data_IF_763408828721
#
_entry.id   IF_763408828721
#
_cell.length_a   1.000
_cell.length_b   1.000
_cell.length_c   1.000
_cell.angle_alpha   90.00
_cell.angle_beta   90.00
_cell.angle_gamma   90.00
#
_symmetry.space_group_name_H-M   'P 1'
#
loop_
_entity.id
_entity.type
_entity.pdbx_description
1 polymer ?
#
# COMPACT_ATOMS: atom_id res chain seq x y z
N UNK A 1 -6.10 5.54 24.18
CA UNK A 1 -5.91 5.91 22.97
C UNK A 1 -5.25 5.08 22.19
N UNK A 2 -5.88 5.00 20.81
CA UNK A 2 -4.75 3.88 20.12
C UNK A 2 -3.68 4.66 19.42
N UNK A 3 -2.22 4.53 19.29
CA UNK A 3 -1.59 5.37 18.58
C UNK A 3 -1.44 4.98 17.02
N UNK A 4 -2.77 5.41 16.58
CA UNK A 4 -2.86 5.09 14.97
C UNK A 4 -2.35 6.53 14.50
N UNK A 5 -1.18 6.58 13.48
CA UNK A 5 -1.10 7.48 12.52
C UNK A 5 -1.69 7.38 10.95
N UNK A 6 -2.29 8.51 10.25
CA UNK A 6 -2.38 8.21 9.00
C UNK A 6 -1.18 8.54 8.41
N UNK A 7 -1.16 7.70 6.90
CA UNK A 7 -0.22 8.10 5.62
C UNK A 7 -1.07 8.85 5.07
N UNK A 8 0.26 9.83 4.51
CA UNK A 8 -0.85 11.31 3.57
C UNK A 8 -0.08 10.83 2.28
N UNK A 9 -0.36 10.88 1.32
CA UNK A 9 0.28 11.39 -0.05
C UNK A 9 0.24 12.78 -0.17
N UNK A 10 1.57 13.43 -0.61
CA UNK A 10 1.71 14.79 -0.98
C UNK A 10 2.11 14.99 -2.50
N UNK A 11 1.48 15.25 -3.22
CA UNK A 11 1.56 15.26 -4.77
C UNK A 11 1.50 17.21 -5.05
N UNK A 12 2.83 17.20 -5.69
CA UNK A 12 3.15 18.57 -5.57
C UNK A 12 4.05 18.50 -7.29
N UNK A 13 4.38 19.85 -7.35
CA UNK A 13 5.83 19.88 -8.83
C UNK A 13 6.75 20.23 -7.63
N UNK A 14 7.96 20.18 -8.06
CA UNK A 14 8.88 20.11 -6.85
C UNK A 14 10.03 21.71 -7.50
N UNK A 15 9.85 22.01 -8.39
CA UNK A 15 10.64 23.27 -9.20
C UNK A 15 10.31 24.31 -8.66
N UNK A 16 9.14 24.71 -8.27
CA UNK A 16 8.20 26.45 -7.90
C UNK A 16 7.83 25.62 -6.62
N UNK A 17 7.38 24.78 -6.03
CA UNK A 17 6.75 24.16 -4.60
C UNK A 17 7.84 23.72 -3.45
N UNK A 18 8.91 23.69 -3.84
CA UNK A 18 9.90 23.19 -3.04
C UNK A 18 9.49 24.07 -1.16
N UNK A 19 9.82 24.92 -0.99
CA UNK A 19 9.86 25.48 0.10
C UNK A 19 8.64 25.05 0.74
N UNK A 20 7.53 25.33 0.35
CA UNK A 20 5.73 25.04 0.63
C UNK A 20 5.63 24.21 0.87
N UNK A 21 6.34 22.61 -0.16
CA UNK A 21 5.87 21.22 -0.07
C UNK A 21 6.85 21.09 1.51
N UNK A 22 8.15 21.16 1.84
CA UNK A 22 8.97 21.17 3.14
C UNK A 22 8.18 21.91 3.83
N UNK A 23 7.14 22.93 4.14
CA UNK A 23 6.46 23.16 5.44
C UNK A 23 5.12 22.09 5.32
N UNK A 24 4.54 22.09 4.47
CA UNK A 24 3.22 20.87 4.31
C UNK A 24 4.17 19.87 5.37
N UNK A 25 5.20 19.23 4.54
CA UNK A 25 5.76 17.87 4.99
C UNK A 25 5.57 18.09 6.79
N UNK A 26 6.18 19.44 7.27
CA UNK A 26 6.60 19.72 8.43
C UNK A 26 5.63 19.44 9.42
N UNK A 27 4.51 20.01 9.02
CA UNK A 27 3.11 20.29 9.56
C UNK A 27 2.92 18.89 9.61
N UNK A 28 2.80 17.85 8.79
CA UNK A 28 2.41 16.51 9.06
C UNK A 28 2.68 15.63 10.08
N UNK A 29 4.14 16.20 9.89
CA UNK A 29 4.97 15.25 11.38
C UNK A 29 4.34 15.69 12.59
N UNK A 30 3.93 17.18 12.89
CA UNK A 30 3.36 17.49 13.60
C UNK A 30 2.51 17.43 14.48
N UNK A 31 1.16 16.84 13.42
CA UNK A 31 0.37 15.85 13.66
C UNK A 31 0.18 14.52 13.53
N UNK A 32 1.34 14.18 14.00
CA UNK A 32 1.62 12.73 13.91
C UNK A 32 0.99 12.04 12.85
N UNK A 33 1.37 12.86 11.83
CA UNK A 33 1.14 12.07 10.29
C UNK A 33 2.16 11.40 9.61
N UNK A 34 2.26 10.17 8.80
CA UNK A 34 3.01 10.16 7.64
C UNK A 34 3.27 10.25 6.91
N UNK A 35 4.07 11.48 6.67
CA UNK A 35 4.17 11.71 5.08
C UNK A 35 4.91 11.02 3.78
N UNK A 36 4.18 11.22 2.66
CA UNK A 36 4.72 10.20 1.57
C UNK A 36 4.80 10.76 0.66
N UNK A 37 5.23 10.66 -0.27
CA UNK A 37 5.43 11.33 -1.60
C UNK A 37 6.87 11.21 -2.65
N UNK A 38 6.95 11.44 -3.93
CA UNK A 38 8.04 11.20 -4.90
C UNK A 38 9.39 11.34 -4.30
N UNK A 39 9.85 11.68 -3.52
CA UNK A 39 11.51 12.26 -2.84
C UNK A 39 12.20 10.87 -2.74
N UNK A 40 11.20 9.54 -2.67
CA UNK A 40 11.66 8.45 -2.36
C UNK A 40 12.27 8.05 -3.12
N UNK A 41 11.53 8.10 -4.58
CA UNK A 41 11.82 7.09 -5.99
C UNK A 41 13.01 6.83 -6.65
N UNK A 42 13.14 5.61 -7.02
CA UNK A 42 14.41 5.67 -8.25
C UNK A 42 13.95 6.18 -9.73
N UNK A 43 14.57 6.58 -10.67
CA UNK A 43 14.72 7.73 -11.85
C UNK A 43 13.71 6.20 -12.50
N UNK A 44 13.60 5.33 -12.87
CA UNK A 44 13.03 4.36 -14.11
C UNK A 44 11.35 4.58 -14.10
N UNK A 45 10.83 4.80 -15.55
CA UNK A 45 9.56 5.50 -15.38
C UNK A 45 8.85 4.27 -15.34
N UNK A 46 8.45 2.97 -15.62
CA UNK A 46 7.26 2.26 -15.11
C UNK A 46 7.39 1.45 -14.19
N UNK A 47 8.55 1.40 -13.42
CA UNK A 47 8.68 1.06 -12.39
C UNK A 47 8.27 1.74 -11.47
N UNK A 48 8.46 3.26 -11.61
CA UNK A 48 8.24 4.42 -10.41
C UNK A 48 6.64 4.56 -10.47
N UNK A 49 5.90 4.52 -11.89
CA UNK A 49 4.40 4.55 -11.57
C UNK A 49 3.77 3.30 -10.96
N UNK A 50 4.43 2.34 -10.99
CA UNK A 50 4.03 1.42 -10.28
C UNK A 50 3.97 1.31 -8.87
N UNK A 51 4.89 2.01 -8.74
CA UNK A 51 5.20 2.23 -7.23
C UNK A 51 4.61 3.56 -6.65
N UNK A 52 4.03 4.12 -7.17
CA UNK A 52 3.54 5.57 -6.85
C UNK A 52 1.94 5.03 -6.67
N UNK A 53 1.70 4.29 -7.23
CA UNK A 53 0.35 3.69 -7.51
C UNK A 53 -0.02 2.82 -6.11
N UNK A 54 0.74 1.97 -5.84
CA UNK A 54 1.08 1.27 -4.80
C UNK A 54 0.79 2.03 -3.11
N UNK A 55 2.08 3.40 -2.85
CA UNK A 55 2.12 3.95 -2.04
C UNK A 55 0.58 4.67 -2.04
N UNK A 56 -0.11 5.07 -3.04
CA UNK A 56 -1.22 5.85 -2.85
C UNK A 56 -2.25 5.24 -2.34
N UNK A 57 -2.00 3.87 -3.35
CA UNK A 57 -3.29 2.65 -2.70
C UNK A 57 -3.19 2.35 -0.53
N UNK A 58 -1.80 2.08 0.33
CA UNK A 58 -1.39 2.66 1.23
C UNK A 58 -1.80 3.64 2.01
N UNK A 59 -1.73 5.20 1.72
CA UNK A 59 -2.38 6.02 2.08
C UNK A 59 -4.07 6.69 2.38
N UNK A 60 -3.99 7.03 3.88
CA UNK A 60 -5.14 7.29 3.72
C UNK A 60 -5.98 8.10 3.35
N UNK A 61 -5.32 9.26 3.16
CA UNK A 61 -5.80 10.64 2.57
C UNK A 61 -4.53 10.86 1.54
N UNK A 62 -4.89 12.19 0.17
CA UNK A 62 -4.14 12.73 -0.32
C UNK A 62 -4.09 14.09 -0.25
N UNK A 63 -2.96 14.82 -0.33
CA UNK A 63 -3.32 16.30 -0.79
C UNK A 63 -2.56 16.66 -2.11
N UNK A 64 -3.29 17.38 -2.74
CA UNK A 64 -2.57 17.73 -4.43
C UNK A 64 -2.20 19.49 -4.05
N UNK A 65 -0.83 19.86 -4.51
CA UNK A 65 -0.93 21.27 -4.18
C UNK A 65 -0.37 22.00 -5.23
N UNK A 66 -1.16 22.78 -6.00
CA UNK A 66 -0.77 23.27 -7.48
C UNK A 66 -0.51 24.98 -7.55
N UNK A 67 0.60 25.07 -7.63
CA UNK A 67 1.58 26.09 -8.00
C UNK A 67 1.22 26.85 -9.56
N UNK A 68 2.50 27.10 -9.67
CA UNK A 68 2.94 28.09 -11.28
C UNK A 68 3.16 26.94 -12.67
N UNK A 69 3.10 25.94 -11.81
CA UNK A 69 4.06 24.88 -12.92
C UNK A 69 2.94 23.82 -13.15
N UNK A 70 2.65 23.49 -14.14
CA UNK A 70 1.92 21.83 -14.61
C UNK A 70 3.01 20.81 -14.41
N UNK A 71 4.42 21.26 -14.34
CA UNK A 71 5.64 19.98 -14.08
C UNK A 71 6.15 19.00 -15.34
N UNK A 72 6.84 18.41 -15.22
CA UNK A 72 7.38 17.18 -15.82
C UNK A 72 6.05 16.07 -15.92
N UNK A 73 6.15 15.83 -17.79
CA UNK A 73 5.01 15.58 -18.33
C UNK A 73 5.27 13.58 -18.52
N UNK A 74 4.46 12.76 -18.35
CA UNK A 74 4.68 11.75 -19.35
C UNK A 74 5.28 11.78 -21.12
N UNK A 75 4.81 10.56 -21.59
CA UNK A 75 4.96 10.40 -22.71
C UNK A 75 3.51 10.52 -23.56
N UNK A 76 2.88 10.33 -22.77
CA UNK A 76 0.95 11.06 -23.30
C UNK A 76 1.20 12.30 -22.97
N UNK A 77 2.10 13.30 -22.35
CA UNK A 77 1.78 14.45 -22.36
C UNK A 77 1.24 15.10 -21.34
N UNK A 78 0.67 14.23 -20.24
CA UNK A 78 -0.18 14.78 -18.65
C UNK A 78 1.10 14.73 -17.74
N UNK A 79 1.26 15.92 -16.65
CA UNK A 79 1.66 15.98 -15.49
C UNK A 79 1.66 14.58 -14.97
N UNK A 80 2.83 14.42 -14.08
CA UNK A 80 3.31 13.38 -13.47
C UNK A 80 2.00 13.46 -12.17
N UNK A 81 1.82 14.97 -11.53
CA UNK A 81 0.70 15.44 -10.05
C UNK A 81 -0.01 14.93 -10.72
N UNK A 82 -0.61 16.03 -12.37
CA UNK A 82 -2.04 15.22 -12.40
C UNK A 82 -2.83 13.62 -12.82
N UNK A 83 -1.45 13.09 -13.17
CA UNK A 83 -1.92 11.64 -13.42
C UNK A 83 -1.86 10.76 -11.96
N UNK A 84 -0.85 11.20 -10.90
CA UNK A 84 -1.15 10.98 -9.56
C UNK A 84 -2.71 11.13 -8.64
N UNK A 85 -3.14 12.65 -9.51
CA UNK A 85 -4.77 12.70 -9.28
C UNK A 85 -5.54 12.15 -9.13
N UNK A 86 -5.10 11.76 -10.64
CA UNK A 86 -6.82 11.62 -11.29
C UNK A 86 -6.46 9.89 -10.83
N UNK A 87 -5.55 9.52 -10.23
CA UNK A 87 -5.30 7.88 -9.75
C UNK A 87 -5.77 7.87 -8.42
N UNK A 88 -5.50 8.70 -7.74
CA UNK A 88 -6.13 9.00 -6.40
C UNK A 88 -7.92 9.24 -6.44
N UNK A 89 -8.34 10.01 -6.82
CA UNK A 89 -9.49 9.79 -7.69
C UNK A 89 -10.30 9.09 -7.90
N UNK A 90 -9.77 8.32 -8.86
CA UNK A 90 -10.36 7.18 -9.15
C UNK A 90 -9.93 5.93 -8.10
N UNK A 91 -9.41 5.81 -7.49
CA UNK A 91 -9.27 5.02 -6.47
C UNK A 91 -10.15 4.78 -4.85
N UNK A 92 -10.89 6.27 -4.65
CA UNK A 92 -11.66 7.05 -3.65
C UNK A 92 -11.49 7.31 -2.75
N UNK A 93 -9.72 7.64 -2.71
CA UNK A 93 -9.06 8.21 -1.96
C UNK A 93 -9.79 9.96 -1.47
N UNK A 94 -9.87 9.84 -0.27
CA UNK A 94 -9.93 11.53 -0.09
C UNK A 94 -9.23 12.39 -0.60
N UNK A 95 -9.65 13.34 -1.07
CA UNK A 95 -8.50 14.13 -1.84
C UNK A 95 -8.63 15.57 -1.26
N UNK A 96 -7.85 16.04 -0.88
CA UNK A 96 -7.73 17.40 -0.19
C UNK A 96 -6.44 18.35 -1.71
N UNK A 97 -7.56 19.52 -1.96
CA UNK A 97 -6.72 19.91 -3.24
C UNK A 97 -6.48 21.69 -2.35
N UNK A 98 -5.15 22.15 -2.92
CA UNK A 98 -4.46 23.31 -2.46
C UNK A 98 -3.66 24.40 -3.41
N UNK A 99 -5.03 24.98 -4.09
CA UNK A 99 -4.53 26.08 -5.40
C UNK A 99 -4.22 27.34 -5.04
N UNK A 100 -2.50 27.73 -5.68
CA UNK A 100 -2.53 29.30 -5.42
C UNK A 100 -3.56 30.15 -5.88
N UNK A 101 -4.26 31.03 -5.20
CA UNK A 101 -5.56 32.33 -5.24
C UNK A 101 -5.06 32.94 -5.99
N UNK A 102 -3.93 33.12 -6.53
CA UNK A 102 -3.59 34.74 -7.06
C UNK A 102 -2.01 34.16 -8.30
N UNK A 103 -2.47 33.39 -9.56
CA UNK A 103 -1.57 32.98 -10.22
C UNK A 103 -0.57 33.95 -11.21
N UNK A 104 -1.25 35.22 -11.25
CA UNK A 104 -0.32 36.62 -11.73
C UNK A 104 0.57 36.81 -11.11
N UNK A 105 0.48 36.63 -9.63
CA UNK A 105 1.69 36.98 -8.53
C UNK A 105 2.56 36.01 -8.31
N UNK A 106 2.84 34.98 -8.91
CA UNK A 106 3.91 33.40 -8.58
C UNK A 106 4.92 34.43 -9.97
N UNK A 107 6.09 34.28 -8.99
CA UNK A 107 6.90 34.85 -9.59
C UNK A 107 7.81 34.05 -10.83
N UNK A 108 8.02 34.91 -12.11
CA UNK A 108 8.21 34.27 -13.29
C UNK A 108 9.48 33.02 -13.31
N UNK A 109 10.27 32.94 -12.20
CA UNK A 109 10.51 31.75 -12.57
C UNK A 109 10.42 30.54 -11.56
N UNK A 110 9.14 30.91 -11.08
CA UNK A 110 8.14 29.37 -10.49
C UNK A 110 6.98 29.40 -11.57
N UNK A 111 6.99 30.42 -12.64
CA UNK A 111 5.63 30.02 -13.65
C UNK A 111 5.93 29.45 -14.53
N UNK A 112 4.50 28.68 -14.87
CA UNK A 112 4.88 27.78 -16.41
C UNK A 112 5.01 28.89 -17.39
N UNK A 113 6.00 28.87 -18.60
CA UNK A 113 6.49 29.24 -19.52
C UNK A 113 6.23 28.69 -21.04
N UNK A 114 6.18 27.70 -21.12
CA UNK A 114 5.22 27.25 -22.32
C UNK A 114 4.03 27.21 -22.53
N UNK A 115 3.15 27.95 -23.31
CA UNK A 115 1.79 28.28 -23.70
C UNK A 115 0.70 27.04 -23.47
N UNK A 116 1.36 25.82 -24.04
CA UNK A 116 0.73 25.13 -23.94
C UNK A 116 0.33 24.22 -22.58
N UNK A 117 1.36 24.15 -21.59
CA UNK A 117 1.90 23.73 -20.31
C UNK A 117 0.91 24.65 -19.16
N UNK A 118 1.17 25.94 -19.68
CA UNK A 118 -0.09 26.89 -19.07
C UNK A 118 -1.48 26.66 -19.39
N UNK A 119 -1.95 25.99 -20.32
CA UNK A 119 -3.23 25.71 -20.57
C UNK A 119 -3.42 24.54 -20.28
N UNK A 120 -2.60 23.49 -20.04
CA UNK A 120 -3.08 22.20 -19.15
C UNK A 120 -2.78 22.35 -17.83
N UNK A 121 -2.43 23.05 -17.25
CA UNK A 121 -2.22 23.44 -16.08
C UNK A 121 -3.32 24.57 -15.83
N UNK A 122 -3.87 25.55 -16.34
CA UNK A 122 -5.48 26.26 -16.03
C UNK A 122 -6.30 25.01 -16.25
N UNK A 123 -6.31 23.79 -16.90
CA UNK A 123 -7.55 23.00 -16.91
C UNK A 123 -7.60 22.19 -15.64
N UNK A 124 -5.99 21.37 -15.25
CA UNK A 124 -6.17 20.65 -14.11
C UNK A 124 -6.14 21.99 -12.77
N UNK A 125 -6.01 22.99 -12.65
CA UNK A 125 -6.62 23.93 -11.47
C UNK A 125 -8.09 24.10 -11.36
N UNK A 126 -8.90 23.54 -12.62
CA UNK A 126 -10.16 24.06 -12.58
C UNK A 126 -10.70 22.51 -11.97
N UNK A 127 -9.96 21.37 -12.22
CA UNK A 127 -10.40 19.85 -12.20
C UNK A 127 -10.40 20.03 -10.55
N UNK A 128 -9.02 20.77 -10.07
CA UNK A 128 -8.89 20.25 -8.78
C UNK A 128 -9.74 20.86 -7.95
N UNK A 129 -10.30 21.84 -9.07
CA UNK A 129 -11.31 23.13 -7.78
C UNK A 129 -12.40 22.79 -7.53
N UNK A 130 -13.18 21.61 -8.06
CA UNK A 130 -14.53 21.16 -8.67
C UNK A 130 -14.55 20.21 -7.01
N UNK A 131 -13.32 19.92 -6.73
CA UNK A 131 -13.45 19.31 -5.19
C UNK A 131 -13.08 20.00 -3.98
N UNK A 132 -12.90 19.24 -2.69
CA UNK A 132 -12.51 20.02 -1.65
C UNK A 132 -11.45 20.81 -1.82
N UNK A 133 -11.43 22.16 -2.03
CA UNK A 133 -10.83 22.53 -2.64
C UNK A 133 -10.56 24.09 -1.35
N UNK A 134 -8.90 24.93 -1.53
CA UNK A 134 -8.46 26.12 -0.44
C UNK A 134 -7.86 26.61 -1.28
N UNK A 135 -7.97 27.93 -1.46
CA UNK A 135 -6.79 29.09 -2.14
C UNK A 135 -5.53 29.28 -0.97
N UNK A 136 -4.72 29.19 -1.54
CA UNK A 136 -3.45 29.99 -0.56
C UNK A 136 -2.78 30.83 -2.05
N UNK A 137 -1.86 31.62 -0.71
CA UNK A 137 -0.81 32.49 -1.45
C UNK A 137 0.29 32.53 -1.04
N UNK A 138 0.77 32.33 0.25
CA UNK A 138 1.74 31.86 1.15
C UNK A 138 1.88 30.83 1.40
N UNK A 139 3.00 30.64 1.74
CA UNK A 139 3.22 28.97 2.37
C UNK A 139 3.09 28.62 3.72
N UNK A 140 3.16 29.97 4.80
CA UNK A 140 2.18 29.94 6.17
C UNK A 140 0.65 29.37 5.95
N UNK A 141 0.04 30.46 5.12
CA UNK A 141 -1.62 30.22 4.69
C UNK A 141 -2.01 28.55 4.20
N UNK A 142 -0.63 28.18 3.25
CA UNK A 142 -1.05 27.01 2.55
C UNK A 142 -0.78 25.73 4.12
N UNK A 143 -0.10 26.13 4.94
CA UNK A 143 0.31 25.04 5.98
C UNK A 143 -0.72 25.24 6.88
N UNK A 144 -1.39 26.33 7.52
CA UNK A 144 -2.47 26.66 8.38
C UNK A 144 -3.71 25.95 7.41
N UNK A 145 -4.17 26.07 6.07
CA UNK A 145 -5.10 25.49 5.24
C UNK A 145 -4.99 23.79 5.35
N UNK A 146 -3.83 23.48 5.31
CA UNK A 146 -3.67 21.97 5.20
C UNK A 146 -4.13 21.27 6.68
N UNK A 147 -3.01 22.12 7.58
CA UNK A 147 -3.54 21.33 9.09
C UNK A 147 -5.24 21.57 9.14
N UNK A 148 -5.68 22.93 9.16
CA UNK A 148 -7.45 22.49 9.60
C UNK A 148 -8.40 21.52 8.49
N UNK A 149 -7.88 21.40 7.22
CA UNK A 149 -8.27 20.35 6.54
C UNK A 149 -8.17 19.27 6.44
N UNK A 150 -7.19 18.56 6.56
CA UNK A 150 -6.74 17.54 6.99
C UNK A 150 -7.81 17.03 8.31
N UNK A 151 -7.16 18.04 9.72
CA UNK A 151 -7.90 17.48 10.74
C UNK A 151 -9.23 17.12 10.83
N UNK A 152 -10.25 18.49 10.17
CA UNK A 152 -11.46 18.03 9.77
C UNK A 152 -11.41 16.71 8.67
N UNK A 153 -11.30 16.19 7.83
CA UNK A 153 -11.38 14.91 6.86
C UNK A 153 -11.21 13.90 8.26
N UNK A 154 -10.10 14.07 8.88
CA UNK A 154 -9.57 12.76 10.06
C UNK A 154 -10.72 12.68 10.98
N UNK A 155 -11.56 13.55 11.28
CA UNK A 155 -12.76 13.33 11.95
C UNK A 155 -14.28 13.06 11.28
N UNK A 156 -14.47 13.62 9.90
CA UNK A 156 -15.32 13.11 9.43
C UNK A 156 -15.75 11.96 8.68
N UNK A 157 -14.19 11.55 8.09
CA UNK A 157 -13.99 10.18 7.26
C UNK A 157 -12.36 9.83 8.14
N UNK A 158 -12.53 8.99 9.19
CA UNK A 158 -11.72 8.83 9.94
C UNK A 158 -10.43 7.08 9.47
N UNK A 159 -9.71 7.36 7.92
CA UNK A 159 -8.57 6.31 7.75
C UNK A 159 -8.74 5.45 8.32
N UNK A 160 -8.04 4.23 7.75
CA UNK A 160 -7.58 2.68 8.64
C UNK A 160 -6.27 3.28 9.19
N UNK A 161 -5.38 3.79 9.03
CA UNK A 161 -4.06 3.94 9.78
C UNK A 161 -3.53 3.12 10.09
N UNK A 162 -1.84 3.20 10.05
CA UNK A 162 -1.09 2.84 10.91
C UNK A 162 -0.82 2.51 12.41
N UNK A 163 -0.34 0.99 12.70
CA UNK A 163 -0.38 1.19 13.92
C UNK A 163 0.91 0.83 14.27
N UNK A 164 1.94 0.65 15.75
CA UNK A 164 3.13 -0.74 16.03
C UNK A 164 2.24 -1.87 16.16
N UNK A 165 3.59 -2.67 15.08
CA UNK A 165 3.11 -3.90 15.61
C UNK A 165 3.41 -4.68 16.49
N UNK A 166 3.81 -3.92 17.50
CA UNK A 166 3.46 -4.44 19.02
C UNK A 166 1.90 -3.91 19.42
N UNK A 167 1.69 -2.84 18.83
CA UNK A 167 0.49 -2.64 19.69
C UNK A 167 -0.90 -3.04 18.73
N UNK A 168 -0.54 -3.74 17.79
CA UNK A 168 -1.78 -4.34 16.54
C UNK A 168 -2.36 -5.39 17.34
N UNK A 169 -1.79 -6.35 18.20
CA UNK A 169 -2.25 -7.29 19.00
C UNK A 169 -2.76 -6.94 20.57
N UNK A 170 -3.93 -6.85 20.69
CA UNK A 170 -5.00 -7.14 22.22
C UNK A 170 -3.50 -7.60 22.71
N UNK A 171 -3.53 -7.19 24.48
CA UNK A 171 -2.85 -8.31 25.05
C UNK A 171 -3.80 -9.29 25.71
N UNK A 172 -4.99 -9.27 25.86
CA UNK A 172 -5.21 -10.97 25.72
C UNK A 172 -5.22 -12.07 24.66
N UNK A 173 -4.73 -11.15 23.16
CA UNK A 173 -4.58 -11.88 22.06
C UNK A 173 -2.90 -12.35 22.53
N UNK A 174 -2.52 -11.35 22.69
CA UNK A 174 -0.60 -11.80 23.02
C UNK A 174 -0.33 -13.23 23.67
N UNK A 175 -1.36 -13.05 25.29
CA UNK A 175 -1.00 -13.92 25.86
C UNK A 175 -1.37 -15.46 25.73
N UNK A 176 -2.76 -15.41 24.88
CA UNK A 176 -3.05 -16.29 24.12
C UNK A 176 -2.29 -17.10 23.62
N UNK A 177 -1.48 -16.19 22.41
CA UNK A 177 -0.60 -16.48 21.55
C UNK A 177 0.61 -17.01 22.17
N UNK A 178 1.13 -16.07 23.10
CA UNK A 178 2.35 -16.58 23.61
C UNK A 178 1.69 -18.64 24.68
N UNK A 179 1.11 -18.67 25.41
CA UNK A 179 0.31 -19.60 25.51
C UNK A 179 0.05 -20.86 24.79
N UNK A 180 -0.43 -20.44 23.67
CA UNK A 180 -0.07 -21.68 22.41
C UNK A 180 1.05 -21.84 21.88
N UNK A 181 1.73 -21.34 21.46
CA UNK A 181 3.71 -21.04 21.24
C UNK A 181 4.34 -21.73 22.28
N UNK A 182 3.79 -21.44 23.92
CA UNK A 182 4.44 -22.81 24.70
C UNK A 182 4.06 -24.33 24.76
N UNK A 183 2.60 -24.38 24.10
CA UNK A 183 2.01 -25.41 24.07
C UNK A 183 2.55 -26.41 22.87
N UNK A 184 2.68 -25.27 21.92
CA UNK A 184 3.61 -26.30 20.40
C UNK A 184 4.93 -26.55 20.75
N UNK A 185 5.76 -25.65 21.39
CA UNK A 185 7.08 -25.97 22.04
C UNK A 185 7.16 -27.34 22.61
N UNK A 186 6.11 -27.32 23.87
CA UNK A 186 6.23 -28.29 24.50
C UNK A 186 6.36 -29.92 23.92
N UNK A 187 4.99 -29.54 23.24
CA UNK A 187 4.56 -30.58 22.04
C UNK A 187 5.48 -31.22 21.20
N UNK A 188 6.33 -29.97 20.94
CA UNK A 188 7.34 -30.20 19.58
C UNK A 188 8.73 -30.99 20.51
N UNK A 189 8.74 -30.82 21.43
CA UNK A 189 10.03 -30.96 22.92
C UNK A 189 9.53 -32.71 23.37
N UNK A 190 8.01 -32.75 23.45
CA UNK A 190 7.85 -34.11 23.64
C UNK A 190 7.48 -35.26 22.69
N UNK A 191 7.95 -34.74 21.41
CA UNK A 191 8.33 -36.14 20.62
C UNK A 191 9.73 -37.36 21.33
N UNK A 192 8.50 -38.23 20.91
CA UNK A 192 9.80 -39.45 21.49
C UNK A 192 10.68 -39.49 20.51
N UNK A 193 12.15 -39.72 21.47
CA UNK A 193 12.73 -40.45 20.79
C UNK A 193 12.51 -41.54 19.67
N UNK A 194 12.60 -41.38 18.29
CA UNK A 194 12.88 -42.30 17.52
C UNK A 194 13.54 -43.18 17.17
N UNK A 195 12.91 -44.27 18.93
CA UNK A 195 13.24 -46.07 18.76
C UNK A 195 11.52 -46.15 18.23
N UNK A 196 11.23 -46.04 16.36
CA UNK A 196 10.10 -46.30 16.24
C UNK A 196 10.23 -48.48 15.97
N UNK A 197 10.02 -48.83 17.48
CA UNK A 197 9.61 -50.88 16.60
C UNK A 197 8.63 -50.02 15.25
N UNK A 198 8.56 -50.44 14.11
CA UNK A 198 7.61 -50.30 13.06
C UNK A 198 6.44 -51.12 13.68
N UNK A 199 5.19 -49.99 13.82
CA UNK A 199 4.04 -50.57 14.15
C UNK A 199 3.37 -51.22 12.93
N UNK A 200 3.13 -52.28 13.26
CA UNK A 200 2.89 -53.20 12.04
C UNK A 200 1.11 -53.15 11.50
N UNK A 201 0.58 -52.07 12.37
CA UNK A 201 -0.63 -51.15 11.96
C UNK A 201 -0.43 -50.29 11.01
N UNK A 202 0.71 -50.04 11.08
CA UNK A 202 0.49 -48.77 9.63
C UNK A 202 0.83 -49.48 8.21
N UNK A 203 -0.01 -48.98 7.77
CA UNK A 203 -0.47 -48.98 6.63
C UNK A 203 1.19 -48.70 5.25
N UNK A 204 1.40 -49.85 4.61
CA UNK A 204 2.27 -49.88 3.93
C UNK A 204 2.77 -50.13 3.00
N UNK A 205 3.14 -49.47 1.59
CA UNK A 205 3.28 -50.44 0.33
C UNK A 205 2.44 -50.03 -0.26
N UNK A 206 1.78 -52.15 -0.76
CA UNK A 206 0.68 -52.19 -1.03
C UNK A 206 -0.52 -52.14 -0.36
N UNK A 207 -0.91 -51.54 0.34
CA UNK A 207 -1.92 -51.07 1.22
C UNK A 207 -2.58 -49.74 0.18
N UNK A 208 -3.79 -49.99 0.57
CA UNK A 208 -4.94 -48.94 -0.33
C UNK A 208 -5.41 -48.07 0.56
N UNK A 209 -5.60 -47.25 0.26
CA UNK A 209 -5.96 -45.27 0.30
C UNK A 209 -6.91 -45.02 -0.55
N UNK A 210 -8.28 -44.44 -0.20
CA UNK A 210 -8.84 -43.72 -0.96
C UNK A 210 -9.25 -42.43 -0.49
N UNK A 211 -8.81 -41.33 -1.62
CA UNK A 211 -8.70 -40.01 -1.38
C UNK A 211 -10.08 -39.83 -1.91
N UNK A 212 -11.14 -38.76 -1.23
CA UNK A 212 -12.06 -38.31 -1.87
C UNK A 212 -11.93 -36.31 -2.49
N UNK A 213 -11.69 -36.31 -3.45
CA UNK A 213 -11.75 -34.89 -3.73
C UNK A 213 -13.23 -34.29 -4.59
N UNK A 214 -12.98 -33.22 -3.61
CA UNK A 214 -14.10 -32.18 -4.24
C UNK A 214 -13.62 -31.27 -5.15
N UNK A 215 -14.03 -31.45 -6.72
CA UNK A 215 -13.44 -29.96 -7.06
C UNK A 215 -14.40 -29.01 -7.43
N UNK A 216 -14.83 -27.87 -7.44
CA UNK A 216 -15.34 -26.82 -7.71
C UNK A 216 -14.93 -26.19 -8.98
N UNK A 217 -15.50 -26.16 -9.80
CA UNK A 217 -15.06 -25.55 -11.31
C UNK A 217 -16.56 -25.17 -11.75
N UNK A 218 -16.71 -23.52 -12.00
CA UNK A 218 -17.49 -22.77 -12.24
C UNK A 218 -19.47 -22.99 -11.94
N UNK A 219 -18.74 -23.33 -10.19
CA UNK A 219 -20.11 -23.65 -9.76
C UNK A 219 -20.59 -24.85 -9.78
N UNK A 220 -20.39 -25.85 -10.29
CA UNK A 220 -20.06 -27.37 -10.24
C UNK A 220 -19.62 -28.29 -9.49
N UNK A 221 -19.65 -28.92 -8.01
CA UNK A 221 -19.45 -30.07 -7.64
C UNK A 221 -19.23 -30.83 -8.01
N UNK A 222 -18.12 -31.27 -8.30
CA UNK A 222 -17.44 -32.76 -8.91
C UNK A 222 -17.05 -33.55 -7.85
N UNK A 223 -17.25 -34.38 -7.64
CA UNK A 223 -16.90 -35.51 -6.11
C UNK A 223 -16.22 -36.66 -7.20
N UNK A 224 -15.11 -37.36 -7.02
CA UNK A 224 -14.51 -37.86 -7.19
C UNK A 224 -13.78 -39.08 -6.19
N UNK A 225 -13.95 -40.12 -6.17
CA UNK A 225 -13.13 -40.92 -5.78
C UNK A 225 -11.88 -41.72 -5.99
N UNK A 226 -10.75 -41.62 -5.75
CA UNK A 226 -9.65 -42.31 -6.40
C UNK A 226 -8.99 -43.51 -5.12
N UNK A 227 -8.50 -44.50 -5.29
CA UNK A 227 -7.71 -45.79 -4.16
C UNK A 227 -7.32 -45.87 -5.08
N UNK A 228 -5.55 -45.89 -4.33
CA UNK A 228 -4.37 -45.86 -4.43
C UNK A 228 -3.45 -46.69 -3.60
N UNK A 229 -2.32 -47.13 -4.02
CA UNK A 229 -1.33 -47.66 -3.36
C UNK A 229 -0.67 -46.88 -2.82
N UNK A 230 0.19 -46.92 -1.31
CA UNK A 230 1.69 -45.92 -0.89
C UNK A 230 2.44 -46.09 -2.08
N UNK A 231 2.70 -47.21 -2.73
CA UNK A 231 3.70 -47.21 -3.53
C UNK A 231 3.53 -46.41 -4.60
N UNK A 232 2.11 -46.27 -5.21
CA UNK A 232 1.95 -45.56 -6.33
C UNK A 232 2.09 -43.81 -6.14
N UNK A 233 1.74 -43.44 -4.72
CA UNK A 233 1.78 -42.46 -4.19
C UNK A 233 3.15 -42.06 -4.20
N UNK A 234 3.99 -42.74 -3.50
CA UNK A 234 6.06 -42.22 -3.49
C UNK A 234 6.22 -42.56 -5.09
N UNK A 235 5.69 -43.36 -5.75
CA UNK A 235 6.26 -42.97 -7.09
C UNK A 235 5.85 -41.36 -8.18
N UNK A 236 4.68 -41.03 -7.96
CA UNK A 236 3.58 -39.94 -8.05
C UNK A 236 4.44 -38.84 -7.20
N UNK A 237 5.58 -38.74 -6.20
CA UNK A 237 5.60 -37.31 -5.27
C UNK A 237 7.09 -37.58 -5.06
N UNK A 238 7.70 -38.74 -4.97
CA UNK A 238 9.03 -38.89 -4.93
C UNK A 238 10.52 -38.48 -5.93
N UNK A 239 9.68 -37.73 -6.94
CA UNK A 239 10.55 -36.94 -8.25
C UNK A 239 10.38 -35.37 -7.52
N UNK A 240 9.38 -35.31 -6.95
CA UNK A 240 9.39 -33.86 -6.91
C UNK A 240 9.74 -33.57 -5.14
N UNK A 241 10.12 -34.28 -4.44
CA UNK A 241 10.75 -34.15 -3.15
C UNK A 241 11.94 -34.08 -3.54
N UNK A 242 12.90 -34.63 -4.19
CA UNK A 242 14.06 -34.68 -4.76
C UNK A 242 14.55 -33.30 -5.24
N UNK A 243 13.97 -32.85 -5.94
CA UNK A 243 14.37 -31.55 -6.31
C UNK A 243 14.32 -30.62 -5.89
N UNK A 244 13.77 -30.65 -4.30
CA UNK A 244 14.14 -29.49 -3.23
C UNK A 244 15.35 -29.48 -2.47
N UNK A 245 15.69 -30.93 -2.20
CA UNK A 245 17.30 -30.68 -1.47
C UNK A 245 18.42 -30.49 -2.01
N UNK A 246 18.60 -30.53 -3.55
CA UNK A 246 19.75 -30.51 -4.57
C UNK A 246 20.23 -29.20 -4.34
N UNK A 247 18.89 -27.84 -4.14
CA UNK A 247 19.14 -26.55 -4.25
C UNK A 247 20.11 -26.03 -2.61
N UNK A 248 20.69 -26.55 -1.73
CA UNK A 248 21.68 -26.53 -1.07
C UNK A 248 22.75 -26.75 -0.77
N UNK A 249 23.88 -26.71 -1.62
CA UNK A 249 25.02 -26.68 -1.42
C UNK A 249 26.02 -25.31 -1.70
#
# INVERSE_FOLDING_TARGET
MTDKRYQIFVSSTLLDLRDERQRVLRVLLELDCIPAGMELFPASDEERWSLIRRVIDDCDYYIVIVGGRYGSVDPEGISYTEREYEYAVTAGKPVLGFVHGNPDQIEYGKSEKDDLAREKLSAFRKKVQQLVCREWTTGEELAAAVTTSLHQEMIRKPGIGWIRGDAAVPPEVRVELAELRERVSKASTASPSAESVPDESLQQGEDRFSVMIQLTDVGVLQTGAFSRTWNDLFRMVGPLVRDKTSDRG
#
